data_IF_030265114889
#
_entry.id   IF_030265114889
#
_cell.length_a   1.000
_cell.length_b   1.000
_cell.length_c   1.000
_cell.angle_alpha   90.00
_cell.angle_beta   90.00
_cell.angle_gamma   90.00
#
_symmetry.space_group_name_H-M   'P 1'
#
loop_
_entity.id
_entity.type
_entity.pdbx_description
1 polymer ?
#
# COMPACT_ATOMS: atom_id res chain seq x y z
N UNK A 1 78.68 -12.96 26.46
CA UNK A 1 77.62 -13.70 26.70
C UNK A 1 77.15 -13.00 28.53
N UNK A 2 75.68 -12.63 28.90
CA UNK A 2 74.70 -12.52 29.72
C UNK A 2 73.48 -11.82 29.58
N UNK A 3 72.74 -11.91 30.03
CA UNK A 3 71.04 -11.92 29.24
C UNK A 3 70.49 -10.67 29.92
N UNK A 4 69.17 -10.12 29.93
CA UNK A 4 67.99 -10.16 30.28
C UNK A 4 67.47 -8.53 30.82
N UNK A 5 66.42 -8.20 30.72
CA UNK A 5 65.39 -7.86 29.69
C UNK A 5 64.49 -7.04 28.92
N UNK A 6 64.25 -7.46 27.80
CA UNK A 6 63.12 -6.14 27.08
C UNK A 6 61.59 -6.54 27.34
N UNK A 7 61.51 -5.68 28.31
CA UNK A 7 59.70 -4.91 28.81
C UNK A 7 58.75 -5.24 28.35
N UNK A 8 57.84 -5.93 28.21
CA UNK A 8 56.42 -5.89 27.51
C UNK A 8 55.72 -4.74 27.50
N UNK A 9 54.94 -4.15 26.58
CA UNK A 9 53.79 -3.25 26.61
C UNK A 9 52.50 -3.70 25.53
N UNK A 10 52.22 -4.30 26.09
CA UNK A 10 50.33 -5.04 25.05
C UNK A 10 49.63 -3.96 25.25
N UNK A 11 49.41 -3.33 23.80
CA UNK A 11 48.01 -2.35 23.64
C UNK A 11 47.38 -2.56 22.86
N UNK A 12 46.30 -3.33 23.67
CA UNK A 12 44.78 -3.93 22.99
C UNK A 12 44.08 -2.77 22.76
N UNK A 13 43.84 -2.94 21.06
CA UNK A 13 42.47 -2.01 20.32
C UNK A 13 41.38 -2.78 20.53
N UNK A 14 40.44 -2.01 21.27
CA UNK A 14 39.03 -2.47 21.19
C UNK A 14 38.54 -1.98 19.90
N UNK A 15 38.14 -2.74 18.65
CA UNK A 15 36.91 -2.14 17.72
C UNK A 15 35.66 -2.31 18.53
N UNK A 16 35.45 -1.05 18.36
CA UNK A 16 33.67 -0.44 18.28
C UNK A 16 33.20 -0.74 16.79
N UNK A 17 32.25 -1.67 17.43
CA UNK A 17 31.53 -2.14 15.62
C UNK A 17 29.91 -1.17 16.49
N UNK A 18 29.83 -0.14 15.85
CA UNK A 18 28.31 0.53 15.98
C UNK A 18 27.30 -0.67 15.14
N UNK A 19 26.70 -1.61 15.70
CA UNK A 19 25.14 -1.99 15.16
C UNK A 19 24.48 -0.92 15.10
N UNK A 20 23.52 -0.37 13.44
CA UNK A 20 23.15 0.34 13.52
C UNK A 20 21.72 -0.56 14.05
N UNK A 21 21.11 -0.11 14.94
CA UNK A 21 19.91 -0.51 15.10
C UNK A 21 18.81 -0.13 14.63
N UNK A 22 18.28 -0.44 13.91
CA UNK A 22 17.06 -0.64 13.00
C UNK A 22 15.79 -0.58 13.92
N UNK A 23 15.28 0.75 14.14
CA UNK A 23 14.09 1.30 15.30
C UNK A 23 12.82 0.69 14.77
N UNK A 24 12.66 -0.11 15.20
CA UNK A 24 11.44 -0.92 15.39
C UNK A 24 10.32 -0.04 16.46
N UNK A 25 9.13 0.79 15.51
CA UNK A 25 8.39 1.57 16.23
C UNK A 25 7.53 0.19 17.21
N UNK A 26 7.79 1.13 18.30
CA UNK A 26 7.28 -0.06 19.53
C UNK A 26 5.56 0.62 19.90
N UNK A 27 4.67 -0.72 20.62
CA UNK A 27 3.95 -0.40 20.55
C UNK A 27 2.73 0.71 21.50
N UNK A 28 3.39 1.29 22.18
CA UNK A 28 3.44 1.97 23.05
C UNK A 28 3.28 3.34 22.44
N UNK A 29 3.85 3.84 21.41
CA UNK A 29 3.33 5.12 20.36
C UNK A 29 2.33 5.33 20.15
N UNK A 30 1.32 3.87 19.77
CA UNK A 30 -0.47 3.78 19.58
C UNK A 30 -1.22 4.18 20.52
N UNK A 31 -0.69 4.01 21.59
CA UNK A 31 -1.50 4.44 22.80
C UNK A 31 -2.12 5.92 22.60
N UNK A 32 -1.45 6.87 22.72
CA UNK A 32 -1.30 8.48 22.38
C UNK A 32 -1.12 8.71 21.25
N UNK A 33 -1.23 7.92 20.32
CA UNK A 33 -1.70 8.94 18.92
C UNK A 33 -2.94 9.01 18.42
N UNK A 34 -2.60 10.54 18.18
CA UNK A 34 -4.20 11.94 17.67
C UNK A 34 -5.11 10.78 17.12
N UNK A 35 -5.93 11.06 17.38
CA UNK A 35 -7.60 10.44 16.99
C UNK A 35 -7.43 11.31 15.74
N UNK A 36 -7.77 10.70 14.52
CA UNK A 36 -8.85 11.94 13.26
C UNK A 36 -9.99 12.00 13.85
N UNK A 37 -10.57 14.16 13.58
CA UNK A 37 -11.53 14.31 14.02
C UNK A 37 -12.59 13.43 13.50
N UNK A 38 -14.00 13.63 14.22
CA UNK A 38 -15.18 12.79 13.73
C UNK A 38 -15.64 13.39 12.51
N UNK A 39 -16.27 12.68 11.57
CA UNK A 39 -16.27 12.72 10.33
C UNK A 39 -15.23 12.64 9.45
N UNK A 40 -14.07 12.32 9.64
CA UNK A 40 -12.88 12.55 8.59
C UNK A 40 -12.78 11.04 7.79
N UNK A 41 -12.13 11.52 6.66
CA UNK A 41 -11.93 10.06 6.11
C UNK A 41 -10.56 9.68 5.78
N UNK A 42 -10.37 8.23 5.35
CA UNK A 42 -8.84 7.95 5.09
C UNK A 42 -8.53 7.71 3.42
N UNK A 43 -7.99 8.06 3.15
CA UNK A 43 -7.65 8.38 1.25
C UNK A 43 -6.30 8.24 0.98
N UNK A 44 -6.22 7.18 -0.12
CA UNK A 44 -4.99 7.23 -1.12
C UNK A 44 -5.70 7.17 -2.47
N UNK A 45 -4.09 7.69 -3.46
CA UNK A 45 -4.24 7.84 -4.70
C UNK A 45 -3.17 6.32 -4.98
N UNK A 46 -4.03 5.73 -5.78
CA UNK A 46 -3.57 4.60 -6.65
C UNK A 46 -3.39 4.87 -8.17
N UNK A 47 -2.18 4.19 -8.65
CA UNK A 47 -2.03 4.78 -9.91
C UNK A 47 -1.76 3.32 -10.69
N UNK A 48 -2.75 2.83 -11.72
CA UNK A 48 -2.79 1.56 -12.72
C UNK A 48 -2.20 1.42 -13.41
N UNK A 49 -1.31 2.73 -14.18
CA UNK A 49 -0.72 3.04 -15.47
C UNK A 49 0.85 2.25 -15.07
N UNK A 50 1.10 2.09 -16.46
CA UNK A 50 2.63 1.72 -16.66
C UNK A 50 4.08 2.38 -16.09
N UNK A 51 3.23 3.51 -15.90
CA UNK A 51 4.63 4.37 -15.74
C UNK A 51 4.49 5.09 -14.01
N UNK A 52 5.63 5.80 -13.56
CA UNK A 52 5.45 6.13 -12.41
C UNK A 52 5.41 7.48 -12.64
N UNK A 53 4.59 7.81 -11.51
CA UNK A 53 4.02 9.42 -11.36
C UNK A 53 4.36 9.86 -10.17
N UNK A 54 4.23 11.21 -9.82
CA UNK A 54 4.47 11.43 -8.41
C UNK A 54 3.28 12.67 -8.20
N UNK A 55 2.44 11.53 -7.23
CA UNK A 55 1.25 12.30 -6.43
C UNK A 55 1.32 13.11 -5.50
N UNK A 56 0.33 13.98 -5.31
CA UNK A 56 0.20 14.80 -3.86
C UNK A 56 -1.15 14.64 -3.87
N UNK A 57 -1.53 14.56 -2.04
CA UNK A 57 -2.41 14.51 -2.14
C UNK A 57 -3.20 15.48 -0.99
N UNK A 58 -3.77 15.95 -0.92
CA UNK A 58 -4.46 17.50 -0.16
C UNK A 58 -3.00 18.47 0.00
N UNK A 59 -2.70 18.83 1.29
CA UNK A 59 -1.54 19.29 1.61
C UNK A 59 -0.48 18.17 2.61
N UNK A 60 -0.90 16.88 1.57
CA UNK A 60 0.51 15.94 2.26
C UNK A 60 1.90 16.11 1.61
N UNK A 61 2.45 15.09 2.08
CA UNK A 61 3.99 14.26 0.98
C UNK A 61 3.40 14.12 -0.10
N UNK A 62 4.34 14.45 -0.89
CA UNK A 62 4.23 13.91 -2.39
C UNK A 62 4.65 12.48 -1.80
N UNK A 63 4.12 11.45 -2.98
CA UNK A 63 4.96 9.84 -2.83
C UNK A 63 4.71 9.45 -4.59
N UNK A 64 5.82 8.66 -4.65
CA UNK A 64 5.74 8.32 -6.37
C UNK A 64 5.25 7.19 -5.92
N UNK A 65 4.55 6.48 -7.37
CA UNK A 65 3.65 5.84 -7.22
C UNK A 65 3.88 5.00 -9.01
N UNK A 66 3.75 3.65 -8.91
CA UNK A 66 4.17 2.94 -10.31
C UNK A 66 4.44 1.09 -10.38
N UNK A 67 4.95 1.16 -11.60
CA UNK A 67 5.25 -0.04 -11.73
C UNK A 67 6.23 -1.20 -10.62
N UNK A 68 7.31 0.05 -10.95
CA UNK A 68 8.64 -0.16 -10.04
C UNK A 68 8.83 -0.42 -8.29
N UNK A 69 7.64 0.03 -7.74
CA UNK A 69 7.42 0.46 -6.53
C UNK A 69 6.27 -0.03 -5.85
N UNK A 70 5.37 0.91 -5.21
CA UNK A 70 3.92 1.01 -4.75
C UNK A 70 3.28 1.65 -5.54
N UNK A 71 2.38 0.91 -5.99
CA UNK A 71 1.13 1.49 -6.96
C UNK A 71 0.07 2.18 -6.02
N UNK A 72 0.14 2.22 -4.95
CA UNK A 72 -0.93 3.35 -3.92
C UNK A 72 -0.02 3.77 -3.03
N UNK A 73 -0.22 5.30 -2.77
CA UNK A 73 0.11 6.40 -1.67
C UNK A 73 0.13 5.37 -0.20
N UNK A 74 0.11 5.61 0.55
CA UNK A 74 -0.21 5.48 2.20
C UNK A 74 -1.89 6.72 1.70
N UNK A 75 -2.58 5.60 3.19
CA UNK A 75 -3.68 6.49 3.53
C UNK A 75 -3.42 7.58 4.26
N UNK A 76 -4.23 8.89 3.98
CA UNK A 76 -4.32 9.88 4.62
C UNK A 76 -5.22 10.36 5.06
N UNK A 77 -5.57 11.02 6.31
CA UNK A 77 -6.93 11.26 7.05
C UNK A 77 -6.71 12.86 6.00
N UNK A 78 -8.16 13.14 5.87
CA UNK A 78 -8.84 14.26 5.18
C UNK A 78 -10.28 14.50 6.20
N UNK A 79 -10.86 15.53 5.54
CA UNK A 79 -12.00 15.69 5.87
C UNK A 79 -13.30 15.12 4.82
N UNK A 80 -14.19 14.26 5.70
CA UNK A 80 -14.98 13.43 4.79
C UNK A 80 -16.15 14.28 3.94
N UNK A 81 -16.81 13.65 3.49
CA UNK A 81 -18.07 14.12 2.42
C UNK A 81 -17.24 15.91 1.88
N UNK A 82 -15.76 16.06 1.88
CA UNK A 82 -15.60 16.77 1.01
C UNK A 82 -14.65 17.05 -0.34
N UNK A 83 -14.88 17.66 -1.25
CA UNK A 83 -13.46 17.81 -1.90
C UNK A 83 -12.44 17.71 -1.56
N UNK A 84 -11.74 16.42 -2.28
CA UNK A 84 -9.84 16.40 -2.12
C UNK A 84 -9.33 16.65 -3.09
N UNK A 85 -8.31 17.48 -3.01
CA UNK A 85 -7.46 18.15 -3.80
C UNK A 85 -6.24 16.74 -4.02
N UNK A 86 -6.09 16.39 -5.60
CA UNK A 86 -4.95 15.66 -6.00
C UNK A 86 -4.17 16.57 -7.18
N UNK A 87 -3.03 16.40 -7.14
CA UNK A 87 -2.12 16.40 -7.54
C UNK A 87 -1.21 15.18 -8.64
N UNK A 88 -0.68 14.99 -9.98
CA UNK A 88 0.16 14.29 -10.43
C UNK A 88 1.25 15.08 -11.04
N UNK A 89 2.36 14.76 -10.68
CA UNK A 89 3.55 15.67 -11.39
C UNK A 89 3.56 17.14 -11.22
N UNK A 90 3.08 17.43 -10.38
CA UNK A 90 2.92 19.14 -9.97
C UNK A 90 2.17 19.36 -10.26
N UNK A 91 0.82 19.17 -11.26
CA UNK A 91 -0.56 19.38 -12.02
C UNK A 91 -1.74 18.99 -11.08
N UNK A 92 -2.89 20.03 -10.93
CA UNK A 92 -4.14 19.20 -10.45
C UNK A 92 -4.46 18.29 -11.14
N UNK A 93 -5.24 17.57 -10.81
CA UNK A 93 -6.02 16.27 -11.27
C UNK A 93 -7.13 16.92 -11.79
N UNK A 94 -8.25 16.78 -12.98
CA UNK A 94 -9.13 17.08 -13.50
C UNK A 94 -10.43 16.69 -12.26
N UNK A 95 -11.36 17.06 -12.06
CA UNK A 95 -12.58 16.44 -11.15
C UNK A 95 -12.13 16.43 -9.60
N UNK A 96 -13.24 16.64 -8.75
CA UNK A 96 -13.46 16.27 -7.10
C UNK A 96 -13.77 15.07 -6.82
N UNK A 97 -12.83 14.70 -6.09
CA UNK A 97 -13.82 12.98 -5.41
C UNK A 97 -13.91 13.50 -3.96
N UNK A 98 -14.87 13.39 -3.51
CA UNK A 98 -15.73 13.55 -2.40
C UNK A 98 -16.08 12.18 -1.83
N UNK A 99 -14.45 11.83 -0.81
CA UNK A 99 -14.27 10.13 -0.22
C UNK A 99 -15.76 10.51 0.95
N UNK A 100 -16.20 9.15 0.94
CA UNK A 100 -17.55 9.70 2.42
C UNK A 100 -16.78 9.80 3.92
N UNK A 101 -17.48 10.29 4.86
CA UNK A 101 -17.33 10.71 6.34
C UNK A 101 -17.06 9.07 7.01
N UNK A 102 -16.21 8.94 8.07
CA UNK A 102 -15.99 7.76 8.91
C UNK A 102 -15.55 6.31 7.84
N UNK A 103 -15.09 6.77 6.48
CA UNK A 103 -14.96 5.51 5.96
C UNK A 103 -13.32 5.37 5.53
N UNK A 104 -12.95 4.27 4.62
CA UNK A 104 -11.66 4.39 3.62
C UNK A 104 -11.83 4.66 2.10
N UNK A 105 -11.10 5.15 1.17
CA UNK A 105 -11.45 5.40 0.26
C UNK A 105 -9.98 4.94 -0.94
N UNK A 106 -10.08 4.64 -1.80
CA UNK A 106 -9.11 4.39 -2.65
C UNK A 106 -9.06 5.44 -4.31
N UNK A 107 -8.47 6.14 -4.75
CA UNK A 107 -8.83 7.36 -5.56
C UNK A 107 -8.06 6.66 -6.78
N UNK A 108 -7.94 6.09 -7.90
CA UNK A 108 -7.73 5.69 -8.83
C UNK A 108 -7.34 6.38 -9.72
N UNK A 109 -6.41 7.10 -10.49
CA UNK A 109 -5.98 7.48 -11.64
C UNK A 109 -6.29 7.18 -12.58
N UNK A 110 -7.18 7.43 -14.04
CA UNK A 110 -7.63 7.13 -14.80
C UNK A 110 -7.19 8.41 -15.86
N UNK A 111 -6.17 7.38 -16.67
CA UNK A 111 -5.89 8.48 -18.11
C UNK A 111 -6.88 9.08 -18.71
N UNK A 112 -6.65 10.46 -18.85
CA UNK A 112 -7.77 11.45 -19.89
C UNK A 112 -7.09 12.61 -20.52
N UNK A 113 -7.00 12.56 -21.33
CA UNK A 113 -6.48 13.05 -22.54
C UNK A 113 -5.16 13.21 -22.43
N UNK A 114 -4.18 14.30 -22.06
CA UNK A 114 -2.84 14.39 -21.47
C UNK A 114 -2.99 13.99 -19.95
N UNK A 115 -3.61 14.29 -19.09
CA UNK A 115 -3.72 14.28 -17.64
C UNK A 115 -4.74 12.96 -17.30
N UNK A 116 -4.79 13.18 -16.15
CA UNK A 116 -5.79 12.08 -15.35
C UNK A 116 -7.60 12.46 -14.93
N UNK A 117 -8.01 11.95 -14.67
CA UNK A 117 -9.04 11.94 -13.67
C UNK A 117 -9.26 11.03 -12.43
N UNK A 118 -9.91 10.90 -11.64
CA UNK A 118 -10.24 10.18 -10.71
C UNK A 118 -11.35 9.73 -10.43
N UNK A 119 -11.29 8.56 -9.81
CA UNK A 119 -12.31 7.35 -9.71
C UNK A 119 -12.51 7.20 -8.11
N UNK A 120 -13.48 7.36 -7.61
CA UNK A 120 -13.35 7.40 -5.98
C UNK A 120 -13.79 5.05 -5.89
N UNK A 121 -13.03 4.47 -5.51
CA UNK A 121 -13.24 2.82 -4.89
C UNK A 121 -13.70 3.63 -3.36
N UNK A 122 -14.61 3.09 -2.83
CA UNK A 122 -15.17 2.61 -1.59
C UNK A 122 -14.30 1.61 -1.13
N UNK A 123 -13.59 1.33 0.25
CA UNK A 123 -12.61 0.64 0.52
C UNK A 123 -13.77 -0.42 1.99
N UNK A 124 -14.57 -0.57 1.36
CA UNK A 124 -15.41 -1.53 2.80
C UNK A 124 -14.38 -1.84 3.85
N UNK A 125 -15.00 -1.91 4.81
CA UNK A 125 -14.20 -2.72 6.25
C UNK A 125 -15.38 -3.91 6.79
N UNK A 126 -16.22 -4.17 6.02
CA UNK A 126 -16.89 -5.46 6.65
C UNK A 126 -16.16 -6.47 6.61
N UNK A 127 -16.80 -7.31 7.52
CA UNK A 127 -15.46 -8.40 7.21
C UNK A 127 -14.26 -8.55 8.24
N UNK A 128 -13.84 -7.44 8.52
CA UNK A 128 -12.69 -6.81 9.44
C UNK A 128 -12.76 -8.19 10.90
N UNK A 129 -11.45 -8.78 10.66
CA UNK A 129 -10.84 -9.40 12.08
C UNK A 129 -9.70 -9.51 11.97
N UNK A 130 -9.62 -8.49 13.17
CA UNK A 130 -7.98 -7.88 13.38
C UNK A 130 -7.16 -9.09 13.79
N UNK A 131 -7.41 -10.48 14.38
CA UNK A 131 -7.12 -12.01 14.68
C UNK A 131 -6.52 -12.57 13.32
N UNK A 132 -6.39 -11.91 12.21
CA UNK A 132 -6.39 -12.50 10.59
C UNK A 132 -5.33 -11.32 9.67
N UNK A 133 -4.76 -11.56 8.74
CA UNK A 133 -4.46 -10.86 7.96
C UNK A 133 -5.60 -10.36 6.88
N UNK A 134 -5.93 -9.14 6.65
CA UNK A 134 -6.63 -8.41 5.31
C UNK A 134 -6.26 -9.01 3.94
N UNK A 135 -6.84 -9.54 3.16
CA UNK A 135 -6.52 -9.16 1.55
C UNK A 135 -7.54 -8.39 1.56
N UNK A 136 -7.24 -7.65 0.47
CA UNK A 136 -8.03 -6.38 -0.56
C UNK A 136 -7.74 -6.80 -1.80
N UNK A 137 -8.83 -6.89 -2.97
CA UNK A 137 -8.21 -7.22 -4.34
C UNK A 137 -9.05 -6.00 -5.07
N UNK A 138 -8.30 -5.39 -5.93
CA UNK A 138 -8.75 -4.10 -7.06
C UNK A 138 -8.95 -4.78 -8.44
N UNK A 139 -9.68 -4.87 -9.33
CA UNK A 139 -9.80 -5.39 -10.58
C UNK A 139 -9.90 -4.16 -11.07
N UNK A 140 -9.02 -3.61 -11.66
CA UNK A 140 -8.17 -2.35 -12.81
C UNK A 140 -8.20 -2.45 -13.88
N UNK A 141 -8.07 -3.77 -14.27
CA UNK A 141 -7.52 -3.90 -16.07
C UNK A 141 -8.87 -3.36 -16.80
N UNK A 142 -8.49 -2.51 -17.44
CA UNK A 142 -9.97 -2.26 -18.07
C UNK A 142 -10.27 -3.10 -18.91
N UNK A 143 -12.15 -3.58 -18.74
CA UNK A 143 -12.49 -4.32 -19.61
C UNK A 143 -12.82 -6.04 -18.95
N UNK A 144 -12.14 -6.10 -18.09
CA UNK A 144 -11.74 -6.94 -17.15
C UNK A 144 -12.86 -7.72 -16.16
N UNK A 145 -13.01 -8.39 -16.33
CA UNK A 145 -13.92 -9.54 -15.15
C UNK A 145 -12.76 -10.05 -14.22
N UNK A 146 -12.39 -9.74 -13.42
CA UNK A 146 -11.22 -10.36 -12.72
C UNK A 146 -11.40 -11.55 -11.58
N UNK A 147 -10.51 -12.47 -11.51
CA UNK A 147 -10.37 -13.60 -11.07
C UNK A 147 -8.74 -13.46 -10.00
N UNK A 148 -8.81 -13.79 -8.67
CA UNK A 148 -7.62 -13.64 -7.92
C UNK A 148 -7.95 -15.09 -7.10
N UNK A 149 -6.71 -15.92 -7.59
CA UNK A 149 -6.45 -17.23 -7.02
C UNK A 149 -5.44 -17.83 -7.04
N UNK A 150 -5.06 -18.71 -5.61
CA UNK A 150 -3.55 -19.34 -5.73
C UNK A 150 -3.50 -19.96 -6.57
N UNK A 151 -1.84 -19.71 -6.96
CA UNK A 151 -1.51 -20.71 -8.36
C UNK A 151 -1.22 -21.93 -8.03
N UNK A 152 -1.80 -22.21 -9.13
CA UNK A 152 -2.52 -23.86 -9.01
C UNK A 152 -3.31 -24.38 -8.29
N UNK A 153 -4.09 -23.23 -7.57
CA UNK A 153 -5.05 -23.78 -6.44
C UNK A 153 -6.27 -23.29 -6.55
N UNK A 154 -6.97 -22.74 -5.24
CA UNK A 154 -8.24 -22.52 -5.43
C UNK A 154 -8.41 -20.80 -5.92
N UNK A 155 -9.91 -20.62 -6.18
CA UNK A 155 -9.97 -18.95 -6.05
C UNK A 155 -9.80 -18.50 -4.86
N UNK A 156 -9.53 -17.35 -4.93
CA UNK A 156 -9.82 -16.38 -3.55
C UNK A 156 -10.84 -15.21 -3.68
N UNK A 157 -10.50 -14.65 -4.77
CA UNK A 157 -11.93 -13.97 -5.58
C UNK A 157 -12.91 -13.91 -6.46
N UNK A 158 -13.36 -14.54 -7.11
CA UNK A 158 -14.30 -14.80 -8.02
C UNK A 158 -14.63 -13.48 -8.63
N UNK A 159 -15.34 -13.80 -10.03
CA UNK A 159 -15.92 -12.74 -10.90
C UNK A 159 -16.31 -10.96 -10.48
N UNK A 160 -14.92 -10.14 -10.15
CA UNK A 160 -14.70 -9.15 -9.64
C UNK A 160 -14.79 -8.44 -10.85
N UNK A 161 -16.04 -6.85 -10.83
CA UNK A 161 -16.21 -6.52 -12.39
C UNK A 161 -14.94 -5.14 -11.79
N UNK A 162 -14.44 -4.90 -12.76
CA UNK A 162 -13.87 -3.85 -13.47
C UNK A 162 -14.36 -2.22 -12.71
N UNK A 163 -13.30 -1.72 -12.13
CA UNK A 163 -13.23 -0.99 -11.20
C UNK A 163 -14.11 -1.09 -9.89
N UNK A 164 -13.91 -2.45 -9.39
CA UNK A 164 -14.37 -2.71 -8.23
C UNK A 164 -13.55 -3.54 -7.27
N UNK A 165 -13.83 -3.48 -6.32
CA UNK A 165 -12.77 -3.68 -4.92
C UNK A 165 -13.51 -5.42 -4.11
N UNK A 166 -13.00 -5.93 -3.89
CA UNK A 166 -13.11 -7.03 -2.56
C UNK A 166 -12.33 -7.21 -1.68
N UNK A 167 -12.39 -7.86 -0.50
CA UNK A 167 -11.64 -8.34 0.52
C UNK A 167 -12.18 -9.25 1.34
N UNK A 168 -11.63 -9.73 1.98
CA UNK A 168 -11.69 -11.07 3.06
C UNK A 168 -10.02 -11.38 4.00
N UNK A 169 -10.72 -11.59 5.18
CA UNK A 169 -9.90 -11.84 6.10
C UNK A 169 -9.38 -13.46 5.56
N UNK A 170 -8.17 -13.61 5.92
CA UNK A 170 -7.10 -15.12 5.76
C UNK A 170 -6.07 -15.12 7.36
N UNK A 171 -6.02 -16.46 7.16
CA UNK A 171 -4.75 -16.85 7.55
C UNK A 171 -3.51 -16.40 7.58
N UNK A 172 -2.69 -16.36 8.31
CA UNK A 172 -1.70 -16.29 7.80
C UNK A 172 -0.93 -17.25 6.94
N UNK A 173 -0.07 -17.61 6.10
CA UNK A 173 0.14 -18.53 4.85
C UNK A 173 1.05 -17.86 4.31
N UNK A 174 1.85 -19.41 3.70
CA UNK A 174 2.79 -18.70 2.03
C UNK A 174 1.95 -19.05 0.91
N UNK A 175 1.52 -18.32 0.12
CA UNK A 175 1.05 -18.75 -1.01
C UNK A 175 1.83 -17.80 -2.01
N UNK A 176 1.73 -18.05 -3.41
CA UNK A 176 1.50 -17.58 -4.66
C UNK A 176 -0.07 -17.24 -4.93
N UNK A 177 0.31 -16.11 -5.93
CA UNK A 177 -0.87 -15.68 -6.13
C UNK A 177 -1.27 -15.21 -7.91
N UNK A 178 -1.88 -15.43 -8.02
CA UNK A 178 -2.23 -15.43 -9.99
C UNK A 178 -3.70 -14.20 -10.17
N UNK A 179 -3.48 -13.15 -10.77
CA UNK A 179 -4.82 -12.22 -11.41
C UNK A 179 -5.34 -12.98 -12.96
N UNK A 180 -6.58 -13.21 -12.84
CA UNK A 180 -7.04 -13.91 -14.51
C UNK A 180 -7.83 -12.73 -14.56
N UNK A 181 -7.57 -12.80 -16.26
CA UNK A 181 -8.35 -11.77 -16.90
C UNK A 181 -9.24 -12.86 -17.97
N UNK A 182 -10.38 -13.59 -17.82
CA UNK A 182 -10.71 -14.82 -18.67
C UNK A 182 -9.24 -15.55 -18.80
N UNK A 183 -8.91 -16.08 -20.04
CA UNK A 183 -7.53 -16.88 -19.87
C UNK A 183 -6.46 -16.21 -19.72
N UNK A 184 -6.30 -15.30 -19.82
CA UNK A 184 -5.00 -14.36 -19.40
C UNK A 184 -5.06 -14.59 -18.02
N UNK A 185 -3.55 -14.97 -18.09
CA UNK A 185 -2.74 -15.01 -16.12
C UNK A 185 -2.08 -13.78 -15.97
N UNK A 186 -1.87 -13.31 -14.96
CA UNK A 186 -0.51 -12.78 -14.75
C UNK A 186 0.69 -13.59 -14.58
N UNK A 187 1.87 -13.12 -14.16
CA UNK A 187 2.70 -13.61 -13.55
C UNK A 187 2.78 -14.05 -11.88
N UNK A 188 2.76 -14.78 -11.43
CA UNK A 188 2.72 -14.79 -9.76
C UNK A 188 3.41 -14.07 -8.99
N UNK A 189 2.77 -13.74 -8.37
CA UNK A 189 2.87 -12.22 -6.84
C UNK A 189 3.33 -13.77 -5.70
N UNK A 190 4.38 -13.89 -5.08
CA UNK A 190 4.43 -14.42 -4.08
C UNK A 190 4.29 -13.23 -2.86
N UNK A 191 3.08 -13.72 -2.19
CA UNK A 191 2.45 -13.48 -1.03
C UNK A 191 3.55 -12.93 0.08
N UNK A 192 4.05 -11.93 1.06
CA UNK A 192 4.72 -11.60 1.52
C UNK A 192 4.59 -12.11 3.52
N UNK A 193 5.30 -12.59 3.91
CA UNK A 193 4.80 -13.42 5.13
C UNK A 193 3.72 -12.25 6.37
N UNK A 194 2.62 -12.29 5.88
CA UNK A 194 1.90 -11.50 6.40
C UNK A 194 1.42 -11.72 8.01
N UNK A 195 1.26 -11.49 9.33
CA UNK A 195 0.85 -11.27 10.22
C UNK A 195 -0.95 -11.18 10.65
N UNK A 196 -0.97 -11.19 11.70
CA UNK A 196 -2.50 -10.85 12.32
C UNK A 196 -2.40 -9.48 12.52
N UNK A 197 -3.91 -9.00 11.65
CA UNK A 197 -3.62 -7.43 11.61
C UNK A 197 -3.31 -6.47 10.88
N UNK A 198 -2.57 -7.25 9.66
CA UNK A 198 -1.73 -6.96 8.20
C UNK A 198 -3.18 -6.51 7.21
N UNK A 199 -2.85 -5.51 6.68
CA UNK A 199 -3.72 -4.89 5.29
C UNK A 199 -2.93 -5.44 4.48
N UNK A 200 -3.10 -6.19 2.94
CA UNK A 200 -2.07 -6.25 2.54
C UNK A 200 -3.24 -6.09 0.69
N UNK A 201 -2.99 -4.69 0.18
CA UNK A 201 -3.53 -4.88 -1.03
C UNK A 201 -3.14 -5.70 -2.12
N UNK A 202 -3.83 -6.36 -3.43
CA UNK A 202 -3.40 -6.43 -4.56
C UNK A 202 -4.17 -5.89 -5.85
N UNK A 203 -3.44 -5.42 -6.84
CA UNK A 203 -4.09 -4.62 -7.70
C UNK A 203 -4.00 -5.46 -9.30
N UNK A 204 -4.81 -5.78 -9.86
CA UNK A 204 -4.92 -6.57 -11.09
C UNK A 204 -5.06 -5.02 -12.26
N UNK A 205 -3.82 -4.88 -12.74
CA UNK A 205 -3.69 -3.68 -13.91
C UNK A 205 -3.27 -4.44 -15.29
N UNK A 206 -2.65 -3.40 -15.97
CA UNK A 206 -2.58 -3.97 -16.98
C UNK A 206 -3.85 -3.46 -18.48
N UNK A 207 -3.83 -4.81 -19.02
CA UNK A 207 -4.91 -5.07 -20.19
C UNK A 207 -5.48 -6.22 -19.43
N UNK A 208 -6.80 -6.48 -20.40
CA UNK A 208 -7.24 -7.53 -20.18
C UNK A 208 -6.73 -9.00 -20.87
N UNK A 209 -5.48 -8.60 -21.61
CA UNK A 209 -5.00 -9.79 -22.12
C UNK A 209 -3.50 -10.19 -21.95
N UNK A 210 -3.27 -8.56 -21.53
CA UNK A 210 -1.74 -8.92 -20.43
C UNK A 210 -1.99 -8.35 -19.14
N UNK A 211 -2.76 -8.82 -17.96
CA UNK A 211 -3.11 -8.62 -16.96
C UNK A 211 -1.94 -8.76 -16.18
N UNK A 212 -1.34 -7.42 -15.01
CA UNK A 212 -0.15 -7.72 -14.25
C UNK A 212 -0.99 -7.32 -12.97
N UNK A 213 -0.56 -8.43 -12.19
CA UNK A 213 -0.59 -8.49 -10.87
C UNK A 213 0.31 -7.79 -9.64
N UNK A 214 0.37 -7.02 -9.31
CA UNK A 214 0.94 -6.07 -8.11
C UNK A 214 0.36 -6.36 -6.33
N UNK A 215 0.85 -5.97 -5.80
CA UNK A 215 0.67 -5.88 -4.04
C UNK A 215 1.53 -5.13 -3.26
N UNK A 216 1.10 -4.78 -2.03
CA UNK A 216 1.82 -3.85 -1.41
C UNK A 216 1.08 -4.30 0.17
N UNK A 217 1.64 -3.68 1.13
CA UNK A 217 1.21 -3.60 2.55
C UNK A 217 0.56 -2.22 2.56
N UNK A 218 -0.73 -2.11 3.03
CA UNK A 218 -1.52 -0.58 3.55
C UNK A 218 -0.91 -0.21 4.71
N UNK A 219 -0.75 1.14 4.74
CA UNK A 219 -0.63 1.96 5.94
C UNK A 219 -0.88 3.17 5.94
N UNK A 220 -1.36 3.51 6.79
CA UNK A 220 -1.89 4.88 7.34
C UNK A 220 -1.04 5.86 7.91
N UNK A 221 -1.13 7.42 7.21
CA UNK A 221 0.00 8.41 7.39
C UNK A 221 -0.42 8.50 8.98
N UNK A 222 0.47 8.21 10.21
CA UNK A 222 0.17 9.20 11.82
C UNK A 222 -0.38 10.05 11.44
N UNK A 223 -1.70 10.40 12.03
CA UNK A 223 -2.50 11.31 12.07
C UNK A 223 -1.63 12.36 13.73
N UNK A 224 -1.07 13.59 13.24
CA UNK A 224 -0.19 14.13 13.90
C UNK A 224 -1.18 15.59 14.90
N UNK A 225 -2.69 15.69 14.35
CA UNK A 225 -3.32 16.76 15.21
C UNK A 225 -3.02 17.89 13.70
N UNK A 226 -4.11 19.04 14.11
CA UNK A 226 -3.25 19.98 13.57
C UNK A 226 -1.88 20.80 13.58
N UNK A 227 -1.28 21.06 13.26
CA UNK A 227 -0.02 21.85 13.23
C UNK A 227 -0.48 23.12 14.39
N UNK A 228 0.07 22.80 15.54
CA UNK A 228 -0.12 24.05 16.65
C UNK A 228 1.51 24.97 16.12
#
# INVERSE_FOLDING_TARGET
>A
MTRVPTIAVLAALLSLAAGEACAQATPLTRLYAAKPPAGSAFVRVLNPTDAPVVVGLAEGAKATIGPDGPRASVYRVVPGGKPVSVSVDGKPVSGAASPAADGFSTLVLLPEGTGFRLEALADSTEGRDDLKAMLRFYALAPGCTATLAVADGPTVFDAVPAMESRQRAINPVEASLVGRCGDAVSAPLKLPQLKAGDHYSLFLVGTAQAPVLAGQNDETEPYRGPAN
#
